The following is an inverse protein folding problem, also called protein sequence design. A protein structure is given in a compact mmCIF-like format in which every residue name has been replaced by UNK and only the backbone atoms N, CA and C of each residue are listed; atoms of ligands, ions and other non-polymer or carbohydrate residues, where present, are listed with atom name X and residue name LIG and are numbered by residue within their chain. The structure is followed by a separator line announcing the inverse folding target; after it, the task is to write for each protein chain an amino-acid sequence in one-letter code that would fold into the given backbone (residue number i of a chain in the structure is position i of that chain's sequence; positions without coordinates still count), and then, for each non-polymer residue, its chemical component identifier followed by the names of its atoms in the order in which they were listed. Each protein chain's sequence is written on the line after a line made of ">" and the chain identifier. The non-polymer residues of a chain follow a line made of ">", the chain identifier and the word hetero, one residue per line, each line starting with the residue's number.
data_IF_449811136017
#
_entry.id   IF_449811136017
#
_cell.length_a   1.000
_cell.length_b   1.000
_cell.length_c   1.000
_cell.angle_alpha   90.00
_cell.angle_beta   90.00
_cell.angle_gamma   90.00
#
_symmetry.space_group_name_H-M   'P 1'
#
loop_
_entity.id
_entity.type
_entity.pdbx_description
1 polymer ?
#
# COMPACT_ATOMS: atom_id res chain seq x y z
N UNK A 1 -26.38 -10.44 3.61
CA UNK A 1 -24.74 -9.71 3.21
C UNK A 1 -24.85 -8.71 2.17
N UNK A 2 -23.96 -8.19 2.24
CA UNK A 2 -22.90 -7.07 0.87
C UNK A 2 -22.07 -8.09 0.59
N UNK A 3 -21.63 -8.63 -0.66
CA UNK A 3 -20.65 -9.47 -1.32
C UNK A 3 -20.50 -7.86 -2.17
N UNK A 4 -18.50 -7.56 -2.27
CA UNK A 4 -17.72 -6.77 -3.01
C UNK A 4 -16.93 -7.45 -4.11
N UNK A 5 -17.32 -7.11 -5.39
CA UNK A 5 -16.44 -7.80 -6.31
C UNK A 5 -15.95 -6.60 -7.25
N UNK A 6 -14.43 -7.01 -7.59
CA UNK A 6 -13.53 -5.89 -8.20
C UNK A 6 -13.75 -6.27 -9.74
N UNK A 7 -14.56 -5.28 -10.34
CA UNK A 7 -14.44 -5.15 -12.04
C UNK A 7 -14.24 -3.45 -12.46
N UNK A 8 -13.96 -4.02 -14.08
CA UNK A 8 -13.71 -3.14 -14.73
C UNK A 8 -15.33 -2.56 -15.70
N UNK A 9 -15.92 -1.79 -15.54
CA UNK A 9 -17.09 -1.15 -16.12
C UNK A 9 -16.73 -0.51 -17.74
N UNK A 10 -17.03 -1.32 -18.83
CA UNK A 10 -16.30 -0.73 -20.37
C UNK A 10 -17.77 -0.46 -20.89
N UNK A 11 -18.31 1.02 -21.13
CA UNK A 11 -19.00 0.88 -21.98
C UNK A 11 -19.96 0.74 -21.05
N UNK A 12 -21.24 -0.14 -21.10
CA UNK A 12 -22.28 -0.99 -20.30
C UNK A 12 -22.61 -2.26 -19.49
N UNK A 13 -21.25 -2.82 -19.81
CA UNK A 13 -20.94 -3.81 -19.32
C UNK A 13 -20.05 -4.31 -18.19
N UNK A 14 -20.02 -4.99 -17.17
CA UNK A 14 -19.01 -5.10 -16.47
C UNK A 14 -18.09 -6.72 -16.62
N UNK A 15 -16.44 -6.42 -16.94
CA UNK A 15 -15.62 -6.76 -16.82
C UNK A 15 -15.38 -7.61 -15.66
N UNK A 16 -15.71 -8.74 -15.08
CA UNK A 16 -15.24 -9.32 -13.73
C UNK A 16 -13.70 -9.28 -13.58
N UNK A 17 -12.85 -9.56 -13.04
CA UNK A 17 -11.40 -9.66 -12.78
C UNK A 17 -11.16 -11.48 -12.14
N UNK A 18 -10.55 -11.45 -11.75
CA UNK A 18 -10.19 -13.62 -11.60
C UNK A 18 -10.18 -14.23 -10.76
N UNK A 19 -10.87 -13.47 -9.78
CA UNK A 19 -11.34 -14.01 -8.26
C UNK A 19 -12.55 -13.75 -7.95
N UNK A 20 -13.17 -13.66 -9.27
CA UNK A 20 -15.19 -13.72 -8.82
C UNK A 20 -15.01 -15.30 -9.40
N UNK A 21 -15.63 -15.99 -7.87
CA UNK A 21 -16.14 -17.03 -7.60
C UNK A 21 -17.41 -16.86 -7.98
N UNK A 22 -17.76 -17.22 -9.75
CA UNK A 22 -19.48 -17.11 -9.85
C UNK A 22 -20.13 -17.44 -8.92
N UNK A 23 -21.41 -17.05 -8.79
CA UNK A 23 -22.67 -17.67 -8.48
C UNK A 23 -22.99 -18.99 -9.02
N UNK A 24 -21.70 -19.73 -8.68
CA UNK A 24 -21.88 -20.94 -9.62
C UNK A 24 -23.06 -21.97 -9.45
N UNK A 25 -23.88 -21.92 -10.33
CA UNK A 25 -25.42 -22.71 -10.36
C UNK A 25 -26.39 -21.97 -10.10
N UNK A 26 -26.63 -20.97 -10.36
CA UNK A 26 -28.11 -20.58 -10.66
C UNK A 26 -28.29 -19.05 -11.82
N UNK A 27 -28.99 -19.49 -12.99
CA UNK A 27 -29.20 -18.53 -13.82
C UNK A 27 -30.39 -17.66 -13.10
N UNK A 28 -30.01 -16.97 -12.13
CA UNK A 28 -30.88 -16.16 -11.45
C UNK A 28 -30.13 -15.25 -11.39
N UNK A 29 -30.91 -13.67 -12.16
CA UNK A 29 -30.85 -12.28 -12.12
C UNK A 29 -30.62 -11.61 -10.51
N UNK A 30 -29.40 -11.64 -10.27
CA UNK A 30 -29.04 -10.72 -9.47
C UNK A 30 -29.16 -9.19 -9.30
N UNK A 31 -29.79 -8.60 -8.47
CA UNK A 31 -29.77 -6.98 -8.53
C UNK A 31 -28.20 -6.47 -8.01
N UNK A 32 -27.87 -5.83 -8.56
CA UNK A 32 -26.47 -5.34 -7.90
C UNK A 32 -26.35 -3.42 -7.98
N UNK A 33 -25.70 -3.11 -6.73
CA UNK A 33 -25.48 -2.22 -6.45
C UNK A 33 -23.50 -1.49 -7.28
N UNK A 34 -23.60 -0.80 -8.03
CA UNK A 34 -22.41 -0.35 -8.66
C UNK A 34 -21.96 1.13 -8.19
N UNK A 35 -20.68 1.29 -7.67
CA UNK A 35 -20.10 2.24 -7.24
C UNK A 35 -18.74 2.36 -8.18
N UNK A 36 -18.58 3.42 -8.84
CA UNK A 36 -17.51 4.02 -9.32
C UNK A 36 -16.17 4.36 -8.78
N UNK A 37 -15.28 3.32 -8.76
CA UNK A 37 -14.15 4.13 -7.81
C UNK A 37 -13.31 5.12 -8.60
N UNK A 38 -12.99 6.42 -8.25
CA UNK A 38 -12.71 7.19 -9.11
C UNK A 38 -11.28 6.84 -8.31
N UNK A 39 -10.15 6.33 -8.91
CA UNK A 39 -8.65 5.88 -8.83
C UNK A 39 -8.24 7.26 -9.16
N UNK A 40 -7.67 8.41 -7.88
CA UNK A 40 -6.69 9.37 -7.50
C UNK A 40 -5.81 8.98 -8.00
N UNK A 41 -5.40 9.33 -9.52
CA UNK A 41 -4.22 9.78 -9.59
C UNK A 41 -3.45 10.48 -9.39
N UNK A 42 -2.81 10.26 -8.18
CA UNK A 42 -2.17 10.78 -7.85
C UNK A 42 -0.69 11.34 -8.92
N UNK A 43 -0.75 12.24 -9.34
CA UNK A 43 0.35 12.55 -10.55
C UNK A 43 1.68 12.41 -9.49
N UNK A 44 2.84 11.38 -10.24
CA UNK A 44 3.74 11.14 -9.76
C UNK A 44 4.23 12.00 -10.07
N UNK A 45 5.09 12.88 -8.98
CA UNK A 45 5.65 14.38 -8.99
C UNK A 45 6.81 13.80 -9.25
N UNK A 46 7.21 13.76 -10.32
CA UNK A 46 8.55 13.66 -11.10
C UNK A 46 9.93 14.48 -10.50
N UNK A 47 9.76 15.22 -9.73
CA UNK A 47 11.12 15.54 -9.12
C UNK A 47 10.87 15.73 -7.67
N UNK A 48 9.79 15.15 -7.17
CA UNK A 48 9.70 14.73 -5.85
C UNK A 48 11.03 13.59 -5.21
N UNK A 49 10.99 12.74 -6.16
CA UNK A 49 12.11 12.20 -5.81
C UNK A 49 13.61 12.44 -6.29
N UNK A 50 14.02 13.17 -7.54
CA UNK A 50 14.99 13.95 -7.23
C UNK A 50 15.50 15.01 -6.33
N UNK A 51 14.71 15.50 -5.96
CA UNK A 51 14.50 16.91 -4.76
C UNK A 51 15.10 15.97 -3.27
N UNK A 52 14.40 15.16 -3.19
CA UNK A 52 14.19 13.87 -1.80
C UNK A 52 16.10 13.20 -1.81
N UNK A 53 16.13 12.56 -2.93
CA UNK A 53 17.60 12.19 -3.41
C UNK A 53 18.54 13.26 -3.39
N UNK A 54 18.60 14.41 -3.41
CA UNK A 54 19.60 15.38 -3.24
C UNK A 54 19.52 15.67 -2.00
N UNK A 55 18.86 16.35 -0.78
CA UNK A 55 18.84 16.30 0.15
C UNK A 55 19.32 15.71 1.02
N UNK A 56 18.78 14.25 0.70
CA UNK A 56 19.92 13.34 1.50
C UNK A 56 21.42 12.92 1.05
N UNK A 57 21.54 13.13 -0.04
CA UNK A 57 22.82 13.30 -0.42
C UNK A 57 23.55 14.65 -0.06
N UNK A 58 23.13 15.87 0.80
CA UNK A 58 23.88 17.32 1.71
C UNK A 58 23.94 16.56 2.76
N UNK A 59 22.69 15.34 3.45
CA UNK A 59 22.64 15.26 4.79
C UNK A 59 24.22 14.27 5.16
N UNK A 60 24.13 12.95 4.05
CA UNK A 60 25.25 11.91 3.79
C UNK A 60 26.83 12.87 4.01
N UNK A 61 27.01 13.97 3.18
CA UNK A 61 28.48 14.30 2.92
C UNK A 61 28.19 15.33 4.37
N UNK A 62 27.58 15.97 4.89
CA UNK A 62 27.13 16.57 6.39
C UNK A 62 27.66 15.78 7.62
N UNK A 63 27.86 14.59 7.11
CA UNK A 63 27.55 13.53 8.62
C UNK A 63 26.74 13.94 9.51
N UNK A 64 25.60 14.38 9.14
CA UNK A 64 24.52 14.92 10.04
C UNK A 64 24.12 14.12 11.11
N UNK A 65 24.12 12.50 11.31
CA UNK A 65 23.85 11.95 11.58
C UNK A 65 24.99 10.73 12.03
N UNK A 66 26.35 11.11 12.12
CA UNK A 66 27.50 10.60 12.68
C UNK A 66 27.39 9.87 14.74
N UNK A 67 26.68 10.97 15.34
CA UNK A 67 27.04 10.49 16.33
C UNK A 67 25.57 9.59 16.94
N UNK A 68 24.94 8.95 15.70
CA UNK A 68 23.65 8.48 16.02
C UNK A 68 24.31 6.54 15.86
N UNK A 69 23.84 6.07 17.22
CA UNK A 69 23.92 4.93 16.24
C UNK A 69 22.48 4.41 16.18
N UNK A 70 22.69 4.04 14.82
CA UNK A 70 21.58 3.91 14.18
C UNK A 70 20.31 2.32 14.61
N UNK A 71 21.15 1.56 15.42
CA UNK A 71 20.43 0.12 15.82
C UNK A 71 19.48 0.45 16.89
N UNK A 72 20.46 1.58 17.68
CA UNK A 72 19.65 2.14 19.37
C UNK A 72 18.39 3.02 18.97
N UNK A 73 18.90 3.95 17.67
CA UNK A 73 18.04 4.52 17.71
C UNK A 73 16.25 3.43 16.85
N UNK A 74 16.82 2.95 16.07
CA UNK A 74 15.79 2.12 15.68
C UNK A 74 14.68 1.07 16.39
N UNK A 75 15.63 0.77 17.30
CA UNK A 75 14.76 0.11 18.63
C UNK A 75 14.03 0.75 19.13
N UNK A 76 14.54 2.24 19.82
CA UNK A 76 13.47 3.26 20.27
C UNK A 76 12.56 3.64 19.67
N UNK A 77 12.37 4.28 18.24
CA UNK A 77 11.52 4.55 17.11
C UNK A 77 10.33 3.25 16.66
N UNK A 78 10.47 2.26 16.97
CA UNK A 78 9.94 1.11 16.77
C UNK A 78 9.18 0.56 18.40
N UNK A 79 9.94 1.14 19.52
CA UNK A 79 9.29 0.47 20.53
C UNK A 79 9.53 -1.13 19.97
N UNK A 80 10.61 -1.82 19.75
CA UNK A 80 11.01 -2.77 19.95
C UNK A 80 11.04 -3.23 21.39
N UNK A 81 9.90 -4.71 21.47
CA UNK A 81 10.68 -5.19 22.99
C UNK A 81 11.49 -6.24 22.77
N UNK A 82 11.93 -6.05 23.68
CA UNK A 82 13.49 -7.06 24.22
C UNK A 82 12.31 -8.49 23.97
N UNK A 83 13.66 -9.51 22.93
CA UNK A 83 12.78 -10.86 22.69
C UNK A 83 13.08 -11.30 23.98
N UNK A 84 12.02 -12.12 24.61
CA UNK A 84 12.26 -12.80 25.57
C UNK A 84 12.97 -13.77 25.67
N UNK A 85 13.77 -14.03 26.77
CA UNK A 85 15.09 -14.46 27.24
C UNK A 85 15.16 -15.96 26.38
N UNK A 86 15.50 -16.99 25.64
CA UNK A 86 15.76 -17.90 25.05
C UNK A 86 16.42 -18.55 26.11
N UNK A 87 16.29 -18.95 27.72
CA UNK A 87 16.69 -19.90 28.22
C UNK A 87 17.54 -20.82 27.83
N UNK A 88 18.89 -20.94 28.40
CA UNK A 88 20.08 -22.18 27.68
C UNK A 88 19.39 -22.76 28.66
#
# INVERSE_FOLDING_TARGET
>A
MLQTFRATLKGNSLEWGEDVQFLSGTDVKVQVLVTILEEEIIPVDSGRGKRMAAVLEKLAQAQAFANIDPVAWQRETRQDRELPDRGE
#
